data_IF_017495354025
#
_entry.id   IF_017495354025
#
_cell.length_a   1.000
_cell.length_b   1.000
_cell.length_c   1.000
_cell.angle_alpha   90.00
_cell.angle_beta   90.00
_cell.angle_gamma   90.00
#
_symmetry.space_group_name_H-M   'P 1'
#
loop_
_entity.id
_entity.type
_entity.pdbx_description
1 polymer ?
#
# COMPACT_ATOMS: atom_id res chain seq x y z
N UNK A 1 -10.96 -25.18 7.38
CA UNK A 1 -10.35 -24.24 7.53
C UNK A 1 -8.97 -23.94 7.04
N UNK A 2 -8.34 -24.59 5.92
CA UNK A 2 -7.39 -24.43 5.09
C UNK A 2 -7.71 -23.26 4.06
N UNK A 3 -8.89 -23.49 3.23
CA UNK A 3 -9.61 -22.14 2.13
C UNK A 3 -9.84 -20.86 2.73
N UNK A 4 -9.98 -20.59 4.10
CA UNK A 4 -10.09 -19.47 4.89
C UNK A 4 -8.92 -19.06 5.32
N UNK A 5 -7.91 -19.85 5.67
CA UNK A 5 -6.73 -19.53 5.93
C UNK A 5 -5.90 -19.01 4.59
N UNK A 6 -6.09 -19.51 3.65
CA UNK A 6 -5.48 -19.56 2.32
C UNK A 6 -6.11 -17.93 1.71
N UNK A 7 -7.06 -17.75 1.86
CA UNK A 7 -7.47 -16.70 1.30
C UNK A 7 -7.52 -15.34 1.98
N UNK A 8 -7.22 -15.61 3.42
CA UNK A 8 -6.47 -14.20 4.22
C UNK A 8 -5.05 -13.93 3.63
N UNK A 9 -4.26 -14.56 3.77
CA UNK A 9 -2.88 -14.95 3.30
C UNK A 9 -2.87 -14.14 1.55
N UNK A 10 -3.79 -14.55 1.16
CA UNK A 10 -3.71 -14.22 -0.51
C UNK A 10 -3.87 -12.58 -0.62
N UNK A 11 -4.92 -12.71 0.43
CA UNK A 11 -5.49 -10.51 0.72
C UNK A 11 -4.04 -9.98 1.21
N UNK A 12 -3.49 -10.39 1.87
CA UNK A 12 -2.44 -9.43 2.19
C UNK A 12 -1.32 -9.55 1.41
N UNK A 13 -0.95 -10.96 0.26
CA UNK A 13 -0.15 -10.36 -0.52
C UNK A 13 -0.90 -9.80 -1.78
N UNK A 14 -1.66 -10.19 -2.19
CA UNK A 14 -2.35 -9.22 -3.13
C UNK A 14 -2.51 -7.64 -2.94
N UNK A 15 -2.45 -7.14 -1.66
CA UNK A 15 -2.29 -5.98 -1.41
C UNK A 15 -0.52 -5.58 -1.60
N UNK A 16 0.21 -6.06 -1.29
CA UNK A 16 1.33 -5.94 -1.98
C UNK A 16 1.70 -5.41 -3.04
N UNK A 17 0.60 -6.22 -4.20
CA UNK A 17 1.56 -5.65 -5.57
C UNK A 17 0.81 -4.08 -5.45
N UNK A 18 0.51 -3.75 -4.87
CA UNK A 18 -0.28 -2.74 -5.25
C UNK A 18 0.79 -1.78 -4.64
N UNK A 19 2.45 -1.78 -4.31
CA UNK A 19 3.62 -0.68 -3.66
C UNK A 19 4.63 -1.21 -5.34
N UNK A 20 5.00 0.18 -5.61
CA UNK A 20 5.87 -0.21 -6.92
C UNK A 20 7.46 -0.62 -6.25
N UNK A 21 7.60 -0.56 -4.78
CA UNK A 21 9.25 -0.85 -4.56
C UNK A 21 9.86 0.39 -4.13
N UNK A 22 9.81 1.38 -5.11
CA UNK A 22 10.68 2.60 -5.23
C UNK A 22 9.91 3.68 -4.28
N UNK A 23 9.08 3.36 -3.38
CA UNK A 23 8.08 4.72 -2.89
C UNK A 23 7.68 5.85 -4.11
N UNK A 24 7.87 6.99 -3.35
CA UNK A 24 6.89 8.20 -3.81
C UNK A 24 8.00 8.52 -4.83
N UNK A 25 8.03 8.01 -6.39
CA UNK A 25 9.16 8.85 -7.19
C UNK A 25 8.48 10.01 -7.47
N UNK A 26 7.32 10.46 -7.28
CA UNK A 26 6.58 11.49 -8.01
C UNK A 26 7.67 13.11 -7.29
N UNK A 27 8.23 12.88 -6.23
CA UNK A 27 9.21 13.98 -5.50
C UNK A 27 10.41 13.94 -6.14
N UNK A 28 10.48 13.15 -7.42
CA UNK A 28 12.00 13.20 -8.98
C UNK A 28 11.35 13.81 -9.69
N UNK A 29 10.19 14.15 -10.10
CA UNK A 29 9.90 14.63 -11.09
C UNK A 29 10.02 16.25 -11.55
N UNK A 30 10.47 16.43 -12.62
CA UNK A 30 10.74 18.07 -12.73
C UNK A 30 11.94 17.85 -12.34
N UNK A 31 12.56 19.32 -12.25
CA UNK A 31 14.01 20.00 -12.42
C UNK A 31 14.72 19.66 -11.04
N UNK A 32 14.91 17.77 -10.61
CA UNK A 32 15.93 18.07 -9.58
C UNK A 32 17.32 17.16 -10.17
N UNK A 33 18.13 17.73 -9.85
CA UNK A 33 19.29 17.22 -10.12
C UNK A 33 19.94 16.06 -10.91
N UNK A 34 21.00 15.83 -11.72
CA UNK A 34 21.15 14.63 -12.23
C UNK A 34 22.27 14.02 -10.70
N UNK A 35 22.46 14.67 -10.13
CA UNK A 35 22.95 14.10 -8.91
C UNK A 35 22.38 13.47 -7.90
N UNK A 36 21.32 14.01 -7.67
CA UNK A 36 20.15 13.98 -7.00
C UNK A 36 19.13 12.89 -7.15
N UNK A 37 19.48 12.87 -9.05
CA UNK A 37 18.62 11.62 -9.43
C UNK A 37 19.48 10.02 -9.43
N UNK A 38 20.50 10.32 -9.65
CA UNK A 38 21.52 8.99 -9.64
C UNK A 38 22.02 8.69 -8.17
N UNK A 39 21.86 9.03 -7.21
CA UNK A 39 22.24 8.70 -6.15
C UNK A 39 20.65 8.41 -5.59
N UNK A 40 19.67 8.95 -5.87
CA UNK A 40 18.23 8.21 -5.47
C UNK A 40 18.60 6.57 -6.58
N UNK A 41 18.24 6.82 -7.55
CA UNK A 41 18.19 5.65 -8.93
C UNK A 41 19.01 4.49 -8.56
N UNK A 42 20.16 4.92 -7.94
CA UNK A 42 21.34 3.55 -8.55
C UNK A 42 21.48 3.07 -6.69
N UNK A 43 20.88 3.27 -5.73
CA UNK A 43 20.41 3.08 -4.45
C UNK A 43 18.82 2.01 -4.91
N UNK A 44 18.21 2.91 -5.06
CA UNK A 44 16.56 2.23 -5.56
C UNK A 44 16.64 0.83 -6.38
N UNK A 45 17.52 0.99 -7.56
CA UNK A 45 17.17 -0.36 -8.35
C UNK A 45 18.33 -1.18 -8.20
N UNK A 46 19.68 -1.36 -7.02
CA UNK A 46 19.83 -2.00 -6.11
C UNK A 46 18.84 -2.53 -5.46
N UNK A 47 17.89 -2.50 -4.96
CA UNK A 47 17.44 -3.14 -3.98
C UNK A 47 16.03 -3.62 -4.77
N UNK A 48 15.49 -2.79 -5.64
CA UNK A 48 14.15 -2.71 -6.25
C UNK A 48 14.05 -3.81 -7.25
N UNK A 49 15.25 -4.19 -8.04
CA UNK A 49 14.90 -4.82 -9.51
C UNK A 49 14.31 -6.17 -9.54
N UNK A 50 15.05 -6.89 -9.36
CA UNK A 50 14.66 -8.70 -9.21
C UNK A 50 14.09 -8.63 -8.16
N UNK A 51 14.35 -8.05 -6.86
CA UNK A 51 13.36 -8.44 -5.60
C UNK A 51 11.86 -8.36 -5.63
N UNK A 52 12.11 -6.96 -6.36
CA UNK A 52 10.21 -6.38 -6.16
C UNK A 52 9.42 -7.11 -7.37
N UNK A 53 10.23 -7.79 -8.49
CA UNK A 53 9.82 -8.33 -9.18
C UNK A 53 9.07 -9.62 -8.33
N UNK A 54 9.60 -10.35 -8.07
CA UNK A 54 9.56 -11.60 -7.08
C UNK A 54 8.97 -11.07 -6.27
N UNK A 55 8.82 -10.66 -5.23
CA UNK A 55 8.23 -10.22 -3.65
C UNK A 55 6.74 -9.82 -4.08
N UNK A 56 7.00 -8.28 -4.75
CA UNK A 56 5.39 -7.54 -5.16
C UNK A 56 4.67 -8.44 -6.19
N UNK A 57 5.30 -9.40 -7.27
CA UNK A 57 4.61 -9.93 -8.60
C UNK A 57 4.12 -11.47 -8.57
N UNK A 58 5.21 -12.19 -8.21
CA UNK A 58 5.56 -13.54 -8.99
C UNK A 58 4.81 -14.04 -7.49
N UNK A 59 5.42 -14.14 -6.21
CA UNK A 59 4.23 -14.14 -5.09
C UNK A 59 3.16 -14.22 -5.28
N UNK A 60 2.89 -12.71 -4.86
CA UNK A 60 1.44 -12.23 -5.16
C UNK A 60 -0.07 -12.80 -6.43
N UNK A 61 0.59 -13.60 -7.81
CA UNK A 61 0.33 -14.18 -8.63
C UNK A 61 0.34 -15.22 -8.37
N UNK A 62 1.17 -15.91 -7.77
CA UNK A 62 1.08 -17.46 -7.72
C UNK A 62 -0.50 -18.03 -6.70
N UNK A 63 -0.58 -17.33 -5.82
CA UNK A 63 -1.71 -16.97 -4.56
C UNK A 63 -3.07 -16.69 -5.23
N UNK A 64 -3.07 -15.35 -6.24
CA UNK A 64 -3.81 -15.58 -6.76
C UNK A 64 -4.22 -16.42 -7.68
N UNK A 65 -3.54 -17.12 -8.40
CA UNK A 65 -3.55 -18.38 -9.67
C UNK A 65 -4.72 -19.28 -8.75
N UNK A 66 -3.79 -19.85 -7.31
CA UNK A 66 -4.62 -20.76 -6.93
C UNK A 66 -5.72 -20.30 -5.89
N UNK A 67 -5.37 -19.15 -5.69
CA UNK A 67 -7.50 -18.19 -5.32
C UNK A 67 -8.30 -18.64 -6.29
N UNK A 68 -8.15 -18.12 -7.41
CA UNK A 68 -8.99 -18.25 -8.53
C UNK A 68 -9.41 -19.88 -8.88
N UNK A 69 -8.76 -20.94 -8.94
CA UNK A 69 -9.05 -22.09 -9.12
C UNK A 69 -9.95 -22.74 -7.65
N UNK A 70 -9.35 -22.05 -6.36
CA UNK A 70 -9.90 -22.68 -5.45
C UNK A 70 -11.82 -21.79 -5.62
N UNK A 71 -11.67 -20.88 -6.22
CA UNK A 71 -13.32 -19.96 -6.55
C UNK A 71 -13.85 -20.56 -7.43
N UNK A 72 -13.22 -21.37 -8.77
CA UNK A 72 -13.88 -21.65 -9.64
C UNK A 72 -14.45 -23.32 -9.42
N UNK A 73 -13.60 -24.03 -8.71
CA UNK A 73 -13.88 -25.29 -8.13
C UNK A 73 -15.15 -25.31 -7.19
N UNK A 74 -15.43 -24.28 -6.19
CA UNK A 74 -16.19 -23.76 -5.54
C UNK A 74 -17.21 -23.52 -5.96
N UNK A 75 -17.97 -23.27 -7.19
CA UNK A 75 -18.67 -23.04 -8.43
C UNK A 75 -19.21 -21.19 -7.84
N UNK A 76 -18.07 -20.73 -7.34
CA UNK A 76 -18.04 -19.17 -7.23
C UNK A 76 -17.61 -18.44 -8.22
N UNK A 77 -18.01 -18.73 -9.48
CA UNK A 77 -17.43 -18.26 -10.88
C UNK A 77 -17.28 -16.95 -11.23
N UNK A 78 -17.94 -16.17 -10.49
CA UNK A 78 -18.04 -14.49 -10.45
C UNK A 78 -16.27 -14.14 -9.61
N UNK A 79 -16.20 -14.72 -8.53
CA UNK A 79 -15.35 -14.49 -7.74
C UNK A 79 -13.91 -15.00 -8.39
N UNK A 80 -14.18 -16.27 -9.12
CA UNK A 80 -12.89 -16.72 -9.82
C UNK A 80 -12.60 -15.79 -10.81
N UNK A 81 -13.51 -15.34 -11.73
CA UNK A 81 -13.50 -14.51 -12.79
C UNK A 81 -12.43 -12.71 -12.06
N UNK A 82 -12.92 -12.19 -11.35
CA UNK A 82 -12.55 -11.18 -10.85
C UNK A 82 -10.66 -11.19 -10.22
N UNK A 83 -10.60 -12.81 -9.91
CA UNK A 83 -9.42 -13.10 -8.87
C UNK A 83 -8.59 -13.46 -10.40
N UNK A 84 -9.03 -13.97 -11.40
CA UNK A 84 -8.59 -13.87 -12.95
C UNK A 84 -7.87 -12.28 -13.47
N UNK A 85 -9.00 -11.54 -13.32
CA UNK A 85 -8.31 -9.79 -13.44
C UNK A 85 -7.56 -9.75 -12.58
N UNK A 86 -7.27 -9.61 -11.62
CA UNK A 86 -5.99 -9.69 -10.38
C UNK A 86 -5.22 -10.07 -11.24
N UNK A 87 -5.32 -11.69 -11.42
CA UNK A 87 -3.82 -12.57 -11.57
C UNK A 87 -3.03 -11.36 -13.48
N UNK A 88 -4.19 -11.13 -14.06
CA UNK A 88 -4.18 -10.34 -15.26
C UNK A 88 -3.02 -8.87 -15.75
N UNK A 89 -3.99 -8.28 -14.46
CA UNK A 89 -3.41 -6.95 -13.86
C UNK A 89 -2.03 -6.58 -13.71
N UNK A 90 -1.82 -7.65 -12.71
CA UNK A 90 -0.45 -8.30 -11.96
C UNK A 90 0.89 -8.21 -13.25
N UNK A 91 0.36 -9.59 -14.53
CA UNK A 91 1.06 -9.74 -15.38
C UNK A 91 1.08 -8.89 -16.06
N UNK A 92 0.15 -8.31 -16.81
CA UNK A 92 0.49 -7.13 -17.55
C UNK A 92 1.79 -6.07 -17.09
N UNK A 93 1.41 -5.74 -15.66
CA UNK A 93 2.14 -4.77 -14.65
C UNK A 93 3.88 -5.54 -14.95
N UNK A 94 3.95 -6.38 -14.40
CA UNK A 94 5.06 -6.80 -15.02
C UNK A 94 5.91 -7.03 -16.65
N UNK A 95 4.86 -7.86 -17.29
CA UNK A 95 5.21 -7.55 -18.74
C UNK A 95 5.99 -5.50 -19.09
N UNK A 96 5.26 -5.45 -18.57
CA UNK A 96 5.50 -3.25 -18.95
C UNK A 96 6.95 -2.95 -18.19
N UNK A 97 7.32 -3.76 -16.59
CA UNK A 97 8.24 -3.21 -16.52
C UNK A 97 9.32 -3.85 -17.19
N UNK A 98 9.44 -5.09 -17.19
CA UNK A 98 10.46 -5.87 -17.88
C UNK A 98 10.75 -5.57 -19.52
N UNK A 99 9.48 -4.99 -20.22
CA UNK A 99 9.98 -4.36 -21.72
C UNK A 99 9.97 -3.03 -21.61
N UNK A 100 10.07 -2.16 -20.56
CA UNK A 100 9.94 -0.71 -21.07
C UNK A 100 10.58 -0.18 -20.08
N UNK A 101 10.43 -0.69 -18.84
CA UNK A 101 11.27 -0.12 -17.70
C UNK A 101 12.50 -0.44 -17.64
N UNK A 102 12.77 -1.64 -17.91
CA UNK A 102 14.31 -2.51 -17.15
C UNK A 102 15.17 -1.70 -18.50
N UNK A 103 14.82 -1.74 -19.84
CA UNK A 103 15.88 -1.65 -20.81
C UNK A 103 16.26 0.19 -20.73
N UNK A 104 15.17 0.85 -20.35
CA UNK A 104 15.81 2.08 -20.01
C UNK A 104 16.87 2.01 -18.42
N UNK A 105 16.46 1.12 -17.48
CA UNK A 105 16.89 1.64 -16.12
C UNK A 105 18.73 1.08 -16.42
N UNK A 106 19.02 -0.09 -17.27
CA UNK A 106 20.00 -0.35 -17.98
C UNK A 106 20.61 0.42 -18.52
N UNK A 107 20.24 1.65 -19.35
CA UNK A 107 20.43 2.74 -20.02
C UNK A 107 21.25 3.53 -19.33
N UNK A 108 20.33 3.67 -17.80
CA UNK A 108 21.00 4.82 -16.85
C UNK A 108 21.59 4.16 -16.05
N UNK A 109 21.95 2.93 -15.87
CA UNK A 109 23.41 1.96 -15.46
C UNK A 109 24.55 2.77 -15.89
N UNK A 110 25.26 3.45 -14.90
CA UNK A 110 26.36 3.79 -15.25
C UNK A 110 26.75 5.15 -15.86
N UNK A 111 25.38 5.46 -15.55
CA UNK A 111 25.79 7.81 -15.90
C UNK A 111 26.13 8.13 -14.83
N UNK A 112 26.90 8.88 -14.82
CA UNK A 112 27.47 9.74 -14.21
C UNK A 112 26.88 11.27 -14.52
N UNK A 113 27.03 12.33 -13.41
CA UNK A 113 26.79 13.40 -13.68
C UNK A 113 27.49 14.41 -14.96
N UNK A 114 28.58 14.24 -14.99
CA UNK A 114 29.49 14.66 -15.62
C UNK A 114 29.44 14.40 -17.18
N UNK A 115 28.60 13.27 -17.45
CA UNK A 115 28.69 12.18 -18.48
C UNK A 115 27.15 11.53 -18.47
N UNK A 116 26.18 12.91 -18.59
CA UNK A 116 24.93 12.38 -18.81
C UNK A 116 24.60 12.19 -20.54
N UNK A 117 23.62 11.53 -21.53
CA UNK A 117 23.06 11.90 -22.70
C UNK A 117 22.18 12.98 -22.74
N UNK A 118 22.41 13.87 -23.76
CA UNK A 118 21.56 15.14 -23.97
C UNK A 118 20.33 14.91 -24.02
N UNK A 119 19.48 13.70 -23.87
CA UNK A 119 17.94 13.56 -23.59
C UNK A 119 17.83 12.41 -22.15
N UNK A 120 18.45 13.13 -21.27
CA UNK A 120 18.69 11.56 -19.92
C UNK A 120 17.29 12.18 -19.18
N UNK A 121 17.11 13.82 -19.37
CA UNK A 121 15.77 13.89 -18.59
C UNK A 121 14.34 13.20 -19.37
N UNK A 122 14.50 13.32 -20.78
CA UNK A 122 13.60 12.46 -21.35
C UNK A 122 13.47 10.86 -20.89
N UNK A 123 14.17 10.36 -20.82
CA UNK A 123 14.70 9.10 -20.37
C UNK A 123 14.25 8.81 -19.05
N UNK A 124 14.39 9.74 -18.10
CA UNK A 124 14.24 9.56 -16.81
C UNK A 124 12.46 9.48 -16.43
N UNK A 125 11.93 10.72 -17.05
CA UNK A 125 10.52 10.59 -16.94
C UNK A 125 9.90 9.39 -17.50
N UNK A 126 10.21 9.40 -18.96
CA UNK A 126 9.84 7.69 -19.58
C UNK A 126 10.23 7.03 -18.40
N UNK A 127 11.34 6.43 -17.98
CA UNK A 127 11.28 5.50 -17.04
C UNK A 127 10.44 5.22 -15.64
N UNK A 128 10.11 6.25 -15.40
CA UNK A 128 9.08 6.97 -14.10
C UNK A 128 7.93 6.22 -14.33
N UNK A 129 7.39 7.08 -15.84
CA UNK A 129 6.17 6.92 -16.77
C UNK A 129 5.50 5.27 -15.96
N UNK A 130 6.44 4.19 -16.81
CA UNK A 130 6.20 2.75 -16.64
C UNK A 130 6.12 2.21 -15.60
N UNK A 131 6.91 2.53 -14.17
CA UNK A 131 7.20 2.13 -12.94
C UNK A 131 5.75 2.96 -12.36
N UNK A 132 4.64 3.99 -12.70
CA UNK A 132 3.52 4.58 -12.24
C UNK A 132 2.84 3.51 -12.69
N UNK A 133 3.13 3.25 -14.49
CA UNK A 133 1.32 2.54 -14.77
C UNK A 133 1.35 1.00 -14.04
N UNK A 134 3.30 0.92 -13.92
CA UNK A 134 2.98 -0.76 -12.86
C UNK A 134 2.39 -0.76 -12.01
N UNK A 135 2.32 0.33 -11.18
CA UNK A 135 2.27 0.72 -9.66
C UNK A 135 0.41 0.68 -9.80
N UNK A 136 0.19 1.19 -10.81
CA UNK A 136 -1.34 1.37 -11.50
C UNK A 136 -1.94 -0.12 -11.47
N UNK A 137 -1.68 -0.84 -12.17
CA UNK A 137 -1.88 -2.00 -12.70
C UNK A 137 -1.74 -3.18 -11.11
N UNK A 138 -0.91 -2.62 -10.35
CA UNK A 138 -1.06 -3.58 -9.42
C UNK A 138 -1.95 -2.80 -8.57
N UNK A 139 -2.20 -1.87 -8.34
CA UNK A 139 -3.46 -1.43 -7.42
C UNK A 139 -4.95 -1.47 -8.07
N UNK A 140 -4.65 -1.57 -9.22
CA UNK A 140 -5.98 -2.54 -10.09
C UNK A 140 -5.93 -4.01 -9.51
N UNK A 141 -5.06 -4.63 -9.43
CA UNK A 141 -5.29 -5.97 -9.43
C UNK A 141 -5.22 -6.26 -7.82
N UNK A 142 -5.32 -5.24 -6.92
CA UNK A 142 -5.91 -5.50 -5.59
C UNK A 142 -7.76 -5.22 -5.41
N UNK A 143 -7.82 -3.98 -6.31
CA UNK A 143 -9.01 -3.94 -6.37
C UNK A 143 -10.09 -4.89 -6.79
N UNK A 144 -9.53 -5.18 -7.88
CA UNK A 144 -10.52 -6.46 -8.98
C UNK A 144 -10.03 -7.72 -7.29
N UNK A 145 -9.55 -7.50 -6.66
CA UNK A 145 -9.21 -9.23 -5.71
C UNK A 145 -9.85 -8.57 -4.59
N UNK A 146 -10.46 -7.62 -3.86
CA UNK A 146 -10.97 -6.75 -3.16
C UNK A 146 -12.68 -6.94 -3.61
N UNK A 147 -12.65 -7.02 -4.64
CA UNK A 147 -14.44 -6.94 -5.07
C UNK A 147 -15.26 -8.56 -4.73
N UNK A 148 -14.14 -9.49 -5.00
CA UNK A 148 -14.13 -10.45 -4.83
C UNK A 148 -15.00 -11.03 -3.03
N UNK A 149 -15.08 -10.39 -2.28
CA UNK A 149 -15.54 -10.27 -1.03
C UNK A 149 -16.99 -10.23 -1.00
N UNK A 150 -17.28 -8.92 -1.97
CA UNK A 150 -18.50 -8.50 -1.89
C UNK A 150 -19.27 -9.06 -3.21
N UNK A 151 -18.82 -9.94 -3.61
CA UNK A 151 -19.49 -10.84 -4.82
C UNK A 151 -20.65 -12.01 -3.54
N UNK A 152 -21.52 -11.81 -3.99
CA UNK A 152 -23.30 -12.63 -3.14
C UNK A 152 -22.57 -14.27 -3.49
N UNK A 153 -22.54 -14.80 -2.40
CA UNK A 153 -23.09 -16.40 -2.23
C UNK A 153 -24.31 -16.32 -2.26
N UNK A 154 -24.69 -17.47 -3.34
CA UNK A 154 -26.15 -17.90 -3.71
C UNK A 154 -26.99 -18.31 -2.99
N UNK A 155 -26.98 -18.45 -1.88
CA UNK A 155 -27.15 -18.88 -0.41
C UNK A 155 -27.93 -17.66 0.59
N UNK A 156 -28.36 -17.26 0.03
CA UNK A 156 -29.48 -15.75 0.87
C UNK A 156 -29.98 -16.91 2.30
N UNK A 157 -29.00 -16.63 3.37
CA UNK A 157 -29.86 -16.24 4.64
C UNK A 157 -30.62 -15.99 5.18
N UNK A 158 -31.70 -15.49 5.22
CA UNK A 158 -32.82 -14.53 5.89
C UNK A 158 -32.15 -14.53 7.23
N UNK A 159 -31.49 -12.79 6.97
CA UNK A 159 -30.98 -12.77 8.66
C UNK A 159 -31.93 -11.06 8.31
N UNK A 160 -32.33 -10.45 9.59
CA UNK A 160 -33.26 -9.13 9.69
C UNK A 160 -31.86 -8.14 8.76
N UNK A 161 -32.19 -7.46 7.93
CA UNK A 161 -31.66 -6.28 6.91
C UNK A 161 -31.66 -5.14 7.51
N UNK A 162 -30.64 -4.46 7.92
CA UNK A 162 -31.11 -3.08 8.10
C UNK A 162 -31.65 -3.05 6.93
N UNK A 163 -32.30 -1.08 6.30
CA UNK A 163 -32.82 -0.81 5.36
C UNK A 163 -31.85 -1.27 3.99
N UNK A 164 -32.50 -1.27 3.26
CA UNK A 164 -31.46 -1.68 1.76
C UNK A 164 -30.72 -0.67 1.19
N UNK A 165 -31.05 0.57 1.33
CA UNK A 165 -29.84 1.76 1.74
C UNK A 165 -29.24 1.72 2.67
N UNK A 166 -29.07 1.33 3.44
CA UNK A 166 -28.13 1.25 5.37
C UNK A 166 -27.13 -0.26 4.71
N UNK A 167 -27.64 -0.96 4.10
CA UNK A 167 -26.93 -2.39 3.98
C UNK A 167 -26.10 -1.89 3.20
N UNK A 168 -26.38 -1.18 1.79
CA UNK A 168 -25.56 -0.95 0.60
C UNK A 168 -24.59 -0.29 1.39
N UNK A 169 -24.56 1.10 1.64
CA UNK A 169 -24.03 2.06 2.29
C UNK A 169 -22.67 1.30 3.03
N UNK A 170 -22.70 0.40 4.07
CA UNK A 170 -22.27 -0.27 5.14
C UNK A 170 -20.85 -1.30 4.42
N UNK A 171 -21.59 -1.55 3.38
CA UNK A 171 -20.76 -2.89 2.36
C UNK A 171 -19.76 -1.76 1.48
N UNK A 172 -20.16 -1.06 1.18
CA UNK A 172 -19.17 0.18 0.05
C UNK A 172 -18.35 1.09 1.54
N UNK A 173 -18.71 1.02 2.59
CA UNK A 173 -17.86 2.01 3.56
C UNK A 173 -16.58 0.57 3.70
N UNK A 174 -17.16 -0.43 4.12
CA UNK A 174 -16.32 -1.90 4.77
C UNK A 174 -15.12 -2.18 2.99
N UNK A 175 -15.81 -2.11 1.75
CA UNK A 175 -15.24 -2.13 0.88
C UNK A 175 -14.04 -0.99 0.80
N UNK A 176 -14.18 0.49 0.77
CA UNK A 176 -13.22 1.36 0.62
C UNK A 176 -12.56 1.64 1.92
N UNK A 177 -12.65 1.04 2.98
CA UNK A 177 -11.69 1.38 4.24
C UNK A 177 -11.21 -0.29 4.35
N UNK A 178 -11.16 -1.80 3.28
CA UNK A 178 -10.28 -2.73 3.44
C UNK A 178 -9.60 -1.89 2.46
N UNK A 179 -9.70 -1.71 0.87
CA UNK A 179 -9.59 -1.48 -0.17
C UNK A 179 -7.99 0.00 0.26
N UNK A 180 -8.52 0.84 0.91
CA UNK A 180 -7.52 2.32 1.51
C UNK A 180 -6.29 1.31 1.95
N UNK A 181 -6.90 0.55 3.53
CA UNK A 181 -6.00 0.04 5.00
C UNK A 181 -5.07 -0.72 3.90
N UNK A 182 -5.32 -2.01 3.51
CA UNK A 182 -4.43 -2.27 2.64
C UNK A 182 -3.19 -1.68 1.19
N UNK A 183 -3.78 -0.65 0.79
CA UNK A 183 -2.92 0.44 0.23
C UNK A 183 -1.86 0.74 1.22
N UNK A 184 -2.14 1.09 2.64
CA UNK A 184 -1.45 1.33 3.59
C UNK A 184 -0.59 0.71 4.38
N UNK A 185 -1.23 -0.84 4.52
CA UNK A 185 -0.48 -1.79 4.89
C UNK A 185 0.83 -2.15 4.02
N UNK A 186 0.40 -1.67 2.64
CA UNK A 186 1.84 -2.36 1.66
C UNK A 186 2.76 -1.73 1.70
N UNK A 187 3.16 -0.75 2.48
CA UNK A 187 4.20 0.27 2.86
C UNK A 187 5.06 -0.12 3.44
N UNK A 188 4.93 -1.66 4.34
CA UNK A 188 5.77 -2.26 5.43
C UNK A 188 6.65 -3.12 4.34
N UNK A 189 5.80 -3.63 3.09
CA UNK A 189 7.21 -4.09 2.50
C UNK A 189 8.25 -3.72 1.89
N UNK A 190 7.70 -2.00 1.53
CA UNK A 190 8.82 -1.13 1.16
C UNK A 190 10.14 -0.95 2.30
N UNK A 191 9.93 -1.24 3.73
CA UNK A 191 10.82 -0.73 4.58
C UNK A 191 11.69 -2.36 5.18
N UNK A 192 10.51 -3.36 4.44
CA UNK A 192 11.16 -4.95 4.79
C UNK A 192 12.29 -5.24 3.95
N UNK A 193 12.07 -4.77 2.63
CA UNK A 193 12.49 -5.25 1.45
C UNK A 193 13.40 -4.56 0.62
N UNK A 194 12.85 -3.58 0.92
CA UNK A 194 13.46 -1.95 0.28
C UNK A 194 14.51 -0.97 1.01
N UNK A 195 15.55 -1.68 1.17
CA UNK A 195 16.17 -0.25 2.19
C UNK A 195 16.94 0.59 1.40
N UNK A 196 16.87 1.02 0.13
CA UNK A 196 17.67 1.74 -0.11
C UNK A 196 17.37 3.78 0.18
N UNK A 197 16.44 4.05 1.26
CA UNK A 197 16.54 5.27 1.54
C UNK A 197 17.07 5.43 3.02
N UNK A 198 18.27 4.03 3.72
CA UNK A 198 19.14 3.97 4.27
C UNK A 198 20.63 4.07 3.71
N UNK A 199 20.51 4.46 2.08
CA UNK A 199 21.85 4.76 1.14
C UNK A 199 22.14 5.56 0.33
N UNK A 200 21.04 5.99 0.62
CA UNK A 200 20.89 7.67 -0.21
C UNK A 200 21.98 8.28 0.44
N UNK A 201 22.15 9.83 -0.09
CA UNK A 201 22.83 10.78 0.21
C UNK A 201 21.93 11.51 1.24
N UNK A 202 22.86 12.45 2.41
CA UNK A 202 21.69 13.35 3.15
C UNK A 202 20.67 14.67 2.02
N UNK A 203 21.93 14.98 1.10
CA UNK A 203 21.18 16.00 0.38
C UNK A 203 20.38 15.35 -0.70
N UNK A 204 20.31 14.32 -1.32
CA UNK A 204 19.12 13.30 -1.83
C UNK A 204 17.87 13.00 -1.09
N UNK A 205 18.20 12.63 0.06
CA UNK A 205 17.21 12.77 0.85
C UNK A 205 16.49 13.88 1.34
N UNK A 206 17.02 15.01 1.70
CA UNK A 206 16.19 16.25 2.04
C UNK A 206 15.59 16.98 0.75
N UNK A 207 16.26 17.06 -0.49
CA UNK A 207 15.61 17.47 -1.77
C UNK A 207 14.69 16.48 -1.87
N UNK A 208 13.95 14.94 -1.73
CA UNK A 208 12.92 14.39 -2.14
C UNK A 208 12.18 14.81 -0.72
N UNK A 209 12.74 14.61 0.34
CA UNK A 209 11.66 14.88 1.72
C UNK A 209 10.86 15.76 1.43
N UNK A 210 11.55 16.81 1.78
CA UNK A 210 10.76 18.56 1.78
C UNK A 210 9.53 18.95 1.07
N UNK A 211 9.50 18.12 -0.08
CA UNK A 211 8.34 18.77 -0.96
C UNK A 211 7.49 18.02 -0.48
N UNK A 212 7.38 16.57 -0.62
CA UNK A 212 6.66 15.30 -0.39
C UNK A 212 6.00 15.68 1.27
N UNK A 213 6.81 16.13 2.55
CA UNK A 213 6.28 16.48 3.72
C UNK A 213 5.16 17.34 3.90
N UNK A 214 5.79 18.69 2.92
CA UNK A 214 5.02 19.61 3.03
C UNK A 214 3.36 19.32 2.31
N UNK A 215 3.45 18.53 1.56
CA UNK A 215 2.18 18.26 0.87
C UNK A 215 1.58 17.73 1.85
N UNK A 216 2.32 16.52 2.09
CA UNK A 216 0.96 15.73 3.35
C UNK A 216 1.10 16.55 4.65
N UNK A 217 1.88 17.34 4.98
CA UNK A 217 1.37 18.47 6.68
C UNK A 217 -0.26 18.77 5.95
N UNK A 218 -0.43 19.06 5.09
CA UNK A 218 -1.40 19.89 4.68
C UNK A 218 -2.29 18.50 4.16
N UNK A 219 -2.08 17.41 3.75
CA UNK A 219 -3.16 16.70 3.10
C UNK A 219 -3.60 15.80 4.41
N UNK A 220 -2.81 15.12 5.31
CA UNK A 220 -2.98 14.25 6.76
C UNK A 220 -3.99 14.62 7.45
N UNK A 221 -4.18 15.47 7.80
CA UNK A 221 -5.17 15.60 8.91
C UNK A 221 -6.67 15.61 7.93
N UNK A 222 -6.78 15.86 6.78
CA UNK A 222 -8.06 15.99 6.42
C UNK A 222 -8.57 14.55 6.04
N UNK A 223 -7.54 13.30 5.49
CA UNK A 223 -7.52 11.99 5.41
C UNK A 223 -8.24 11.63 6.34
N UNK A 224 -6.78 11.67 7.97
CA UNK A 224 -7.46 11.06 8.75
C UNK A 224 -8.63 11.43 9.48
N UNK A 225 -9.10 12.64 9.62
CA UNK A 225 -10.53 12.65 9.86
C UNK A 225 -11.45 12.34 9.01
N UNK A 226 -11.35 12.42 8.12
CA UNK A 226 -12.30 11.53 6.95
C UNK A 226 -12.35 10.03 7.05
N UNK A 227 -10.85 9.79 7.43
CA UNK A 227 -10.79 7.94 7.41
C UNK A 227 -11.60 8.11 8.72
N UNK A 228 -10.72 8.07 9.80
CA UNK A 228 -11.25 8.03 11.01
C UNK A 228 -12.92 8.49 11.31
N UNK A 229 -13.89 9.34 10.96
CA UNK A 229 -15.22 9.38 10.75
C UNK A 229 -16.30 8.15 10.28
N UNK A 230 -15.46 7.73 8.87
CA UNK A 230 -15.78 6.54 8.23
C UNK A 230 -15.66 5.36 9.26
N UNK A 231 -14.31 4.91 9.91
CA UNK A 231 -14.26 4.06 10.80
C UNK A 231 -15.65 3.66 11.79
N UNK A 232 -15.62 5.01 12.53
CA UNK A 232 -16.99 5.36 13.53
C UNK A 232 -17.88 4.89 12.94
N UNK A 233 -17.99 5.52 12.19
CA UNK A 233 -19.58 4.89 11.11
C UNK A 233 -19.77 3.98 10.94
N UNK A 234 -18.80 2.88 10.24
CA UNK A 234 -18.96 1.66 9.96
C UNK A 234 -19.46 0.88 11.72
N UNK A 235 -18.96 1.09 12.77
CA UNK A 235 -18.94 0.68 13.66
C UNK A 235 -20.21 0.40 14.70
N UNK A 236 -20.78 1.69 14.25
CA UNK A 236 -22.12 2.25 14.59
C UNK A 236 -22.73 0.92 13.70
N UNK A 237 -22.51 1.14 12.81
CA UNK A 237 -23.85 0.16 11.48
C UNK A 237 -23.55 -1.44 12.18
N UNK A 238 -22.54 -1.66 12.72
CA UNK A 238 -22.09 -3.34 12.53
C UNK A 238 -22.53 -3.59 14.26
N UNK A 239 -23.39 -2.90 14.81
CA UNK A 239 -23.24 -2.51 16.82
C UNK A 239 -24.99 -2.70 16.37
N UNK A 240 -25.59 -1.86 15.45
CA UNK A 240 -26.86 -1.43 15.05
C UNK A 240 -27.25 -2.76 14.23
N UNK A 241 -26.57 -3.78 14.05
CA UNK A 241 -26.85 -4.94 13.57
C UNK A 241 -26.93 -6.40 14.73
N UNK A 242 -26.08 -5.70 15.77
CA UNK A 242 -25.68 -6.54 16.85
C UNK A 242 -25.22 -7.58 16.36
N UNK A 243 -24.35 -7.00 16.05
CA UNK A 243 -23.19 -8.01 15.29
C UNK A 243 -21.76 -6.97 16.07
N UNK A 244 -21.61 -7.70 17.33
CA UNK A 244 -20.47 -7.52 18.05
C UNK A 244 -19.19 -7.50 17.86
N UNK A 245 -19.01 -9.21 17.50
CA UNK A 245 -17.34 -9.49 17.14
C UNK A 245 -17.04 -8.56 16.00
N UNK A 246 -17.90 -7.74 14.84
CA UNK A 246 -17.14 -7.14 13.66
C UNK A 246 -17.46 -6.06 14.15
N UNK A 247 -18.20 -5.00 14.73
CA UNK A 247 -18.00 -4.18 15.59
C UNK A 247 -16.78 -3.65 16.28
N UNK A 248 -16.81 -4.76 17.63
CA UNK A 248 -14.94 -4.47 18.15
C UNK A 248 -13.76 -4.56 16.82
N UNK A 249 -14.26 -5.59 16.16
CA UNK A 249 -12.44 -5.89 15.05
C UNK A 249 -12.18 -4.67 14.31
N UNK A 250 -13.65 -3.85 13.65
CA UNK A 250 -13.42 -2.55 13.27
C UNK A 250 -12.72 -1.07 14.42
N UNK A 251 -13.08 -1.38 15.87
CA UNK A 251 -12.92 -0.36 16.61
C UNK A 251 -10.99 -0.70 16.86
N UNK A 252 -10.51 -2.18 16.95
CA UNK A 252 -9.44 -2.59 16.91
C UNK A 252 -8.79 -1.62 15.82
N UNK A 253 -9.11 -1.98 14.33
CA UNK A 253 -8.72 -1.34 13.70
C UNK A 253 -8.57 0.51 13.32
N UNK A 254 -9.58 1.33 14.11
CA UNK A 254 -9.46 2.44 14.56
C UNK A 254 -8.32 2.75 15.66
N UNK A 255 -8.04 1.86 16.47
CA UNK A 255 -7.21 1.92 17.57
C UNK A 255 -5.31 2.27 17.34
N UNK A 256 -5.42 0.80 15.68
CA UNK A 256 -4.40 0.85 15.49
C UNK A 256 -4.13 2.08 14.08
N UNK A 257 -5.34 2.61 13.54
CA UNK A 257 -5.12 3.83 12.75
C UNK A 257 -4.57 5.21 14.11
N UNK A 258 -5.71 5.42 15.27
CA UNK A 258 -5.04 6.34 16.05
C UNK A 258 -3.88 6.43 16.56
N UNK A 259 -3.04 5.16 16.92
CA UNK A 259 -1.74 4.73 17.67
C UNK A 259 -0.82 5.08 16.04
N UNK A 260 -0.82 4.82 14.95
CA UNK A 260 -0.06 5.19 13.85
C UNK A 260 -0.25 7.10 13.86
N UNK A 261 -1.08 7.44 14.13
CA UNK A 261 -1.13 8.89 13.73
C UNK A 261 -0.35 9.77 14.91
N UNK A 262 -0.79 9.28 16.09
CA UNK A 262 -0.23 9.49 17.26
C UNK A 262 1.53 9.12 16.82
N UNK A 263 1.82 8.15 16.59
CA UNK A 263 3.71 8.27 15.86
C UNK A 263 3.88 9.32 14.94
N UNK A 264 3.09 9.05 14.02
CA UNK A 264 3.49 10.12 13.30
C UNK A 264 3.18 11.92 13.64
N UNK A 265 2.33 12.14 14.33
CA UNK A 265 2.62 13.56 15.24
C UNK A 265 3.50 13.83 15.94
N UNK A 266 3.92 12.86 16.68
CA UNK A 266 4.39 12.73 18.43
C UNK A 266 6.15 12.35 17.88
N UNK A 267 6.53 11.68 16.80
CA UNK A 267 7.68 11.10 16.74
C UNK A 267 8.04 11.80 15.35
N UNK A 268 7.55 11.00 14.45
CA UNK A 268 7.69 11.79 12.78
C UNK A 268 7.93 13.17 12.31
N UNK A 269 6.94 13.75 13.16
CA UNK A 269 6.67 15.62 13.05
C UNK A 269 7.80 16.20 13.51
N UNK A 270 8.25 16.41 14.71
CA UNK A 270 9.52 17.09 15.12
C UNK A 270 10.44 16.47 14.41
N UNK A 271 11.02 15.38 13.72
CA UNK A 271 11.92 14.95 12.94
C UNK A 271 11.53 15.63 11.49
N UNK A 272 10.66 15.97 10.98
CA UNK A 272 9.67 16.57 9.76
C UNK A 272 10.58 17.90 10.07
N UNK A 273 9.84 18.65 10.92
CA UNK A 273 10.41 20.42 11.36
C UNK A 273 11.92 19.95 11.40
N UNK A 274 12.56 19.63 11.89
CA UNK A 274 13.84 19.31 11.74
C UNK A 274 14.93 19.31 10.34
N UNK A 275 14.39 18.01 9.21
CA UNK A 275 14.65 17.79 7.92
C UNK A 275 13.96 19.46 7.23
N UNK A 276 12.94 20.10 7.34
CA UNK A 276 12.69 20.72 6.65
C UNK A 276 13.10 21.95 7.12
N UNK A 277 13.93 22.20 8.03
CA UNK A 277 14.91 23.35 8.51
C UNK A 277 16.72 23.05 8.08
N UNK A 278 16.80 22.05 6.72
CA UNK A 278 18.41 21.57 7.02
C UNK A 278 17.99 22.70 5.02
N UNK A 279 19.51 22.31 4.43
CA UNK A 279 19.81 23.04 3.39
C UNK A 279 20.96 22.00 3.04
N UNK A 280 21.21 21.83 1.42
CA UNK A 280 22.41 20.55 1.14
C UNK A 280 23.66 21.55 1.96
N UNK A 281 23.98 22.80 2.27
CA UNK A 281 25.37 23.02 3.27
C UNK A 281 24.70 22.98 4.43
N UNK A 282 23.16 23.14 5.25
CA UNK A 282 23.46 22.77 6.79
C UNK A 282 23.06 21.09 7.15
N UNK A 283 23.08 20.48 6.74
CA UNK A 283 22.49 19.14 7.30
C UNK A 283 23.97 18.68 8.14
N UNK A 284 22.89 18.43 9.79
CA UNK A 284 24.18 18.01 10.31
C UNK A 284 25.30 16.73 10.04
N UNK A 285 26.09 16.45 10.97
CA UNK A 285 26.89 15.72 10.51
C UNK A 285 26.40 14.28 11.29
N UNK A 286 25.59 14.26 11.51
CA UNK A 286 24.99 13.29 12.63
C UNK A 286 23.54 12.58 11.75
N UNK A 287 22.90 13.61 10.73
CA UNK A 287 22.10 13.24 9.60
C UNK A 287 21.32 11.64 9.26
N UNK A 288 22.24 10.66 8.94
CA UNK A 288 22.21 9.49 8.74
C UNK A 288 21.46 8.95 10.58
N UNK A 289 21.85 8.88 11.51
CA UNK A 289 21.37 8.83 12.99
C UNK A 289 19.83 8.89 13.20
N UNK A 290 19.95 10.54 12.62
CA UNK A 290 17.86 11.18 12.41
C UNK A 290 17.35 10.61 11.68
N UNK A 291 17.65 10.12 10.34
CA UNK A 291 16.86 9.72 9.63
C UNK A 291 16.64 8.00 9.90
N UNK A 292 17.61 6.99 10.44
CA UNK A 292 17.25 6.43 10.64
C UNK A 292 16.48 6.22 11.83
N UNK A 293 16.62 6.87 12.61
CA UNK A 293 15.28 7.17 13.93
C UNK A 293 13.90 7.14 13.17
N UNK A 294 14.02 8.32 12.47
CA UNK A 294 12.72 8.73 11.69
C UNK A 294 11.91 7.50 10.76
N UNK A 295 13.02 6.93 9.88
CA UNK A 295 12.51 5.48 9.16
C UNK A 295 12.06 4.08 10.14
N UNK A 296 12.55 4.19 11.69
CA UNK A 296 12.05 2.90 12.49
C UNK A 296 10.85 3.65 12.74
N UNK A 297 10.52 4.63 13.23
CA UNK A 297 9.02 5.32 13.13
C UNK A 297 8.33 4.68 12.13
N UNK A 298 8.90 5.10 11.15
CA UNK A 298 7.91 4.87 10.03
C UNK A 298 7.49 3.35 10.12
N UNK A 299 8.57 2.40 10.38
CA UNK A 299 8.57 0.41 10.45
C UNK A 299 7.43 0.76 11.33
N UNK A 300 7.24 1.03 12.59
CA UNK A 300 6.54 0.82 13.75
C UNK A 300 5.18 1.14 13.38
N UNK A 301 5.11 2.19 12.52
CA UNK A 301 3.77 2.88 12.26
C UNK A 301 3.20 1.98 10.84
N UNK A 302 4.05 1.46 9.63
CA UNK A 302 3.64 0.55 9.18
C UNK A 302 2.97 -1.07 9.72
N UNK A 303 3.58 -1.01 10.67
CA UNK A 303 3.47 -2.57 11.83
C UNK A 303 1.93 -2.35 12.06
N UNK A 304 1.82 -1.23 12.86
CA UNK A 304 0.14 -1.07 12.96
C UNK A 304 -0.34 -1.14 12.75
N UNK A 305 -0.05 -0.61 10.94
CA UNK A 305 -1.36 -0.44 9.96
C UNK A 305 -1.52 -1.95 9.22
N UNK A 306 -0.38 -2.56 9.10
CA UNK A 306 -1.14 -4.17 9.14
C UNK A 306 -2.05 -5.22 9.93
N UNK A 307 -1.44 -4.74 11.51
CA UNK A 307 -2.71 -4.85 12.48
C UNK A 307 -3.60 -4.20 12.22
N UNK A 308 -3.93 -3.11 11.82
CA UNK A 308 -5.14 -2.66 11.56
C UNK A 308 -6.34 -2.77 10.05
N UNK A 309 -5.46 -3.40 9.32
CA UNK A 309 -6.14 -4.06 7.85
C UNK A 309 -6.13 -5.48 8.24
N UNK A 310 -5.35 -6.54 9.16
CA UNK A 310 -5.68 -8.13 9.42
C UNK A 310 -6.82 -7.81 9.99
N UNK A 311 -7.00 -6.95 11.56
CA UNK A 311 -8.43 -6.54 12.21
C UNK A 311 -9.75 -6.60 11.44
N UNK A 312 -9.73 -5.28 10.50
CA UNK A 312 -11.01 -5.26 8.99
C UNK A 312 -11.12 -6.77 8.06
N UNK A 313 -9.81 -6.94 7.71
CA UNK A 313 -10.24 -8.61 6.57
C UNK A 313 -10.74 -9.66 7.45
N UNK A 314 -10.27 -9.64 8.59
CA UNK A 314 -11.06 -10.58 9.84
C UNK A 314 -12.80 -10.60 9.89
N UNK A 315 -13.19 -9.10 9.43
CA UNK A 315 -14.59 -8.66 9.64
C UNK A 315 -15.06 -9.76 8.29
N UNK A 316 -14.67 -10.45 7.30
CA UNK A 316 -15.46 -11.36 5.97
C UNK A 316 -15.15 -12.45 6.75
N UNK A 317 -14.52 -13.04 7.69
CA UNK A 317 -14.08 -14.03 8.40
C UNK A 317 -15.15 -14.40 9.34
N UNK A 318 -15.45 -14.02 10.34
CA UNK A 318 -15.71 -13.88 11.53
C UNK A 318 -17.94 -14.33 11.12
N UNK A 319 -18.37 -15.16 11.49
CA UNK A 319 -19.58 -15.51 11.82
C UNK A 319 -20.38 -14.64 12.88
N UNK A 320 -21.42 -14.52 12.08
CA UNK A 320 -22.12 -13.73 13.21
C UNK A 320 -22.84 -14.73 14.49
N UNK A 321 -22.64 -13.64 15.41
CA UNK A 321 -23.27 -14.46 16.86
C UNK A 321 -24.78 -14.94 16.58
N UNK A 322 -24.87 -16.07 16.50
CA UNK A 322 -26.11 -16.48 16.65
C UNK A 322 -26.38 -16.15 17.96
N UNK A 323 -27.65 -15.29 18.35
CA UNK A 323 -28.09 -15.56 19.26
C UNK A 323 -28.86 -16.85 19.66
N UNK A 324 -28.30 -17.86 20.01
CA UNK A 324 -28.88 -19.07 20.59
C UNK A 324 -30.55 -18.23 21.12
N UNK A 325 -31.51 -19.01 20.64
CA UNK A 325 -32.36 -18.81 20.92
C UNK A 325 -33.04 -19.78 22.01
N UNK A 326 -32.96 -19.13 23.08
CA UNK A 326 -33.70 -19.86 24.41
C UNK A 326 -34.55 -20.04 24.16
#
# INVERSE_FOLDING_TARGET
MFKKTFLFVTTILAATSASTGYGSPDSLKGSVSADIFLDWFNNAEKCVHIKGLIILNLIPSIFLIIQSVLFLKDQKKLKGIFTVFAVFANLIGVFIIINYAYPIASQIEGWAPDKLPSNWISLKDEWFKYIEIYGLLGMLGWLCFVITYFVPSSKHVAVKKLPRFLNFSKNALLFFLTFVMGLSAARLYDFCFFTFTYEISGTTFIEMHRPLDLVIRKVAPIVFTFLFSLYILLTILFFSEKNKNKGLLIILATIFLVCDTFIALEYNGPINDLFNSWTSTTIPINWASIRDKWLNYHLYRDVLMIFGFSSIILTYFVQKNEIAKK
#
